data_IF_567515653762
#
_entry.id   IF_567515653762
#
_cell.length_a   1.000
_cell.length_b   1.000
_cell.length_c   1.000
_cell.angle_alpha   90.00
_cell.angle_beta   90.00
_cell.angle_gamma   90.00
#
_symmetry.space_group_name_H-M   'P 1'
#
loop_
_entity.id
_entity.type
_entity.pdbx_description
1 polymer ?
#
# COMPACT_ATOMS: atom_id res chain seq x y z
N UNK A 1 -2.95 -15.55 1.63
CA UNK A 1 -4.24 -15.10 2.49
C UNK A 1 -5.00 -14.44 1.92
N UNK A 2 -6.59 -14.32 1.97
CA UNK A 2 -7.18 -12.84 1.59
C UNK A 2 -7.35 -12.68 2.61
N UNK A 3 -7.41 -11.09 2.78
CA UNK A 3 -7.26 -10.35 4.21
C UNK A 3 -8.99 -10.28 4.13
N UNK A 4 -9.76 -10.82 5.90
CA UNK A 4 -10.97 -10.67 5.79
C UNK A 4 -11.27 -9.06 5.67
N UNK A 5 -12.86 -9.15 5.32
CA UNK A 5 -13.67 -7.82 5.19
C UNK A 5 -13.78 -7.30 6.14
N UNK A 6 -13.09 -6.44 7.38
CA UNK A 6 -13.78 -6.24 8.50
C UNK A 6 -15.51 -5.27 8.09
N UNK A 7 -16.28 -6.16 8.23
CA UNK A 7 -17.65 -5.09 7.82
C UNK A 7 -18.30 -4.04 8.51
N UNK A 8 -18.16 -3.28 7.96
CA UNK A 8 -18.43 -1.63 8.26
C UNK A 8 -18.16 -0.59 6.96
N UNK A 9 -18.78 0.52 6.79
CA UNK A 9 -18.40 1.18 5.46
C UNK A 9 -17.04 1.87 6.04
N UNK A 10 -15.64 1.12 5.41
CA UNK A 10 -14.17 1.43 6.03
C UNK A 10 -14.16 2.09 4.81
N UNK A 11 -13.13 3.36 5.62
CA UNK A 11 -12.54 4.44 4.71
C UNK A 11 -11.53 3.57 3.46
N UNK A 12 -11.30 4.14 2.50
CA UNK A 12 -10.81 3.08 1.49
C UNK A 12 -9.51 2.88 2.10
N UNK A 13 -9.37 1.48 1.86
CA UNK A 13 -8.31 0.85 2.67
C UNK A 13 -7.18 1.36 1.78
N UNK A 14 -5.78 1.80 2.75
CA UNK A 14 -4.50 2.80 2.82
C UNK A 14 -3.60 1.71 3.13
N UNK A 15 -2.61 1.37 1.55
CA UNK A 15 -1.70 0.43 2.02
C UNK A 15 -0.19 1.83 2.04
N UNK A 16 0.84 1.06 2.35
CA UNK A 16 2.13 1.92 2.19
C UNK A 16 2.69 0.60 1.96
N UNK A 17 3.61 0.56 1.44
CA UNK A 17 4.82 -0.03 0.16
C UNK A 17 5.80 0.36 0.50
N UNK A 18 6.70 -0.12 0.82
CA UNK A 18 8.16 -0.03 1.04
C UNK A 18 8.90 -1.02 0.94
N UNK A 19 9.95 -0.26 -0.25
CA UNK A 19 11.12 -1.32 -1.33
C UNK A 19 11.98 -0.51 -1.35
N UNK A 20 13.24 -0.67 -1.35
CA UNK A 20 14.43 0.07 -1.21
C UNK A 20 14.80 -0.10 -3.08
N UNK A 21 14.19 -0.79 -3.84
CA UNK A 21 14.55 -0.46 -5.47
C UNK A 21 12.92 0.23 -5.92
N UNK A 22 13.39 1.31 -6.72
CA UNK A 22 12.62 2.29 -6.95
C UNK A 22 11.24 1.60 -8.04
N UNK A 23 11.83 0.86 -9.32
CA UNK A 23 10.86 0.20 -10.74
C UNK A 23 9.90 -0.76 -9.37
N UNK A 24 10.26 -1.70 -8.52
CA UNK A 24 9.25 -2.71 -7.54
C UNK A 24 8.10 -2.05 -7.13
N UNK A 25 9.21 -0.64 -6.32
CA UNK A 25 8.22 0.25 -5.23
C UNK A 25 6.81 0.70 -6.18
N UNK A 26 7.15 1.29 -7.21
CA UNK A 26 6.50 1.81 -8.56
C UNK A 26 5.35 0.97 -9.02
N UNK A 27 5.95 -0.78 -9.49
CA UNK A 27 4.96 -1.43 -10.00
C UNK A 27 3.79 -2.13 -8.88
N UNK A 28 4.27 -1.95 -7.60
CA UNK A 28 3.70 -2.64 -6.80
C UNK A 28 2.61 -1.22 -6.30
N UNK A 29 2.68 -0.01 -6.24
CA UNK A 29 1.90 0.87 -6.01
C UNK A 29 1.27 1.10 -7.54
N UNK A 30 1.04 1.15 -8.38
CA UNK A 30 0.47 1.23 -9.94
C UNK A 30 -0.32 0.13 -9.50
N UNK A 31 -0.09 -1.47 -9.60
CA UNK A 31 -0.92 -2.32 -9.20
C UNK A 31 -2.56 -2.04 -8.41
N UNK A 32 -1.86 -1.65 -6.84
CA UNK A 32 -2.54 -1.27 -5.86
C UNK A 32 -3.62 0.00 -5.78
N UNK A 33 -2.99 1.00 -6.75
CA UNK A 33 -4.03 1.79 -7.10
C UNK A 33 -4.96 1.52 -8.09
N UNK A 34 -4.50 0.60 -9.19
CA UNK A 34 -5.45 0.04 -10.18
C UNK A 34 -6.45 -0.81 -9.38
N UNK A 35 -6.26 -1.29 -8.50
CA UNK A 35 -7.25 -2.28 -7.47
C UNK A 35 -8.19 -0.96 -6.60
N UNK A 36 -8.16 -0.10 -6.91
CA UNK A 36 -9.18 0.98 -5.79
C UNK A 36 -8.53 0.87 -4.41
N UNK A 37 -7.21 1.10 -4.01
CA UNK A 37 -6.48 1.27 -2.94
C UNK A 37 -5.91 2.37 -3.01
N UNK A 38 -5.93 3.05 -1.55
CA UNK A 38 -4.96 3.91 -1.32
C UNK A 38 -3.81 3.81 -0.86
N UNK A 39 -2.89 4.47 -1.75
CA UNK A 39 -1.59 3.69 -1.83
C UNK A 39 -0.27 4.63 -1.45
N UNK A 40 0.48 4.75 -0.44
CA UNK A 40 1.51 5.46 0.43
C UNK A 40 2.69 4.53 -0.44
N UNK A 41 4.09 5.20 -0.59
CA UNK A 41 5.20 4.97 -0.39
C UNK A 41 5.69 5.23 0.49
N UNK A 42 7.43 4.35 1.02
CA UNK A 42 8.51 4.68 1.27
C UNK A 42 9.30 4.07 0.52
N UNK A 43 10.50 4.83 0.53
CA UNK A 43 11.61 4.11 -0.53
C UNK A 43 12.99 3.70 1.17
N UNK A 44 12.16 3.33 2.54
CA UNK A 44 13.21 3.20 4.09
C UNK A 44 11.97 3.11 4.72
N UNK A 45 12.37 1.80 5.75
CA UNK A 45 11.47 1.51 6.76
C UNK A 45 11.37 2.50 7.84
N UNK A 46 12.91 3.74 7.91
CA UNK A 46 12.70 5.01 8.98
C UNK A 46 11.37 5.72 8.40
N UNK A 47 11.06 6.09 7.44
CA UNK A 47 9.54 6.80 6.98
C UNK A 47 8.48 5.74 6.94
N UNK A 48 8.58 5.20 7.46
CA UNK A 48 7.11 4.37 7.15
C UNK A 48 6.95 3.98 8.90
N UNK A 49 7.31 4.43 9.97
CA UNK A 49 6.92 4.30 10.96
C UNK A 49 6.81 5.23 12.08
N UNK A 50 6.53 6.10 11.74
CA UNK A 50 6.00 7.47 12.54
C UNK A 50 5.03 7.83 12.99
#
# INVERSE_FOLDING_TARGET
MPKTPVSGKLPPTQILVIDDDQAMREACSQILRRQGYLVEVADNARLGLQ
#
